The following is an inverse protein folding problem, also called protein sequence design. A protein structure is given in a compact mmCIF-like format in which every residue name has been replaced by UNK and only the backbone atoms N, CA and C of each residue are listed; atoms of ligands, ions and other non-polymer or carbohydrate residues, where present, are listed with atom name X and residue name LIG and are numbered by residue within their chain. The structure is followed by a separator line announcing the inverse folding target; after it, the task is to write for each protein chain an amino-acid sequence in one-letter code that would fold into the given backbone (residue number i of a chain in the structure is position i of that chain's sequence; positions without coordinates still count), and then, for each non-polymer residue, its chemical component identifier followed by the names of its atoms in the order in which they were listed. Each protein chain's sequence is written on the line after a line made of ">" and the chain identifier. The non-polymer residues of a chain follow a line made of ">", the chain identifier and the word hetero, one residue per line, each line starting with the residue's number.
data_IF_433675207427
#
_entry.id   IF_433675207427
#
_cell.length_a   1.000
_cell.length_b   1.000
_cell.length_c   1.000
_cell.angle_alpha   90.00
_cell.angle_beta   90.00
_cell.angle_gamma   90.00
#
_symmetry.space_group_name_H-M   'P 1'
#
loop_
_entity.id
_entity.type
_entity.pdbx_description
1 polymer ?
#
# COMPACT_ATOMS: atom_id res chain seq x y z
N UNK A 1 10.97 16.85 0.26
CA UNK A 1 11.95 17.43 -1.33
C UNK A 1 13.36 17.26 -1.46
N UNK A 2 14.17 16.04 -0.65
CA UNK A 2 15.14 15.86 -1.22
C UNK A 2 15.44 14.76 -2.44
N UNK A 3 14.87 14.03 -2.38
CA UNK A 3 14.65 12.84 -3.24
C UNK A 3 15.46 13.08 -4.97
N UNK A 4 14.61 14.29 -5.51
CA UNK A 4 14.71 14.17 -6.63
C UNK A 4 16.06 15.12 -6.59
N UNK A 5 16.38 15.52 -5.54
CA UNK A 5 17.50 16.35 -6.24
C UNK A 5 18.90 15.42 -6.31
N UNK A 6 18.58 14.10 -5.34
CA UNK A 6 19.91 13.21 -5.46
C UNK A 6 19.61 12.53 -6.90
N UNK A 7 19.03 12.31 -7.49
CA UNK A 7 18.28 11.57 -8.25
C UNK A 7 19.02 12.39 -9.75
N UNK A 8 19.30 13.43 -9.60
CA UNK A 8 19.13 14.82 -10.31
C UNK A 8 21.15 14.97 -10.43
N UNK A 9 21.22 14.81 -9.03
CA UNK A 9 23.24 14.75 -9.06
C UNK A 9 24.01 13.48 -10.00
N UNK A 10 23.18 12.54 -9.27
CA UNK A 10 23.55 10.96 -9.93
C UNK A 10 23.73 11.42 -11.40
N UNK A 11 22.97 12.01 -12.23
CA UNK A 11 22.22 11.93 -13.48
C UNK A 11 23.32 13.23 -14.09
N UNK A 12 24.24 13.98 -13.55
CA UNK A 12 25.50 14.64 -13.78
C UNK A 12 26.81 14.34 -13.95
N UNK A 13 26.66 12.57 -13.51
CA UNK A 13 28.16 12.75 -13.59
C UNK A 13 28.18 11.33 -14.93
N UNK A 14 28.63 12.46 -16.34
CA UNK A 14 28.56 11.32 -17.67
C UNK A 14 29.64 10.14 -17.53
N UNK A 15 30.29 9.37 -16.76
CA UNK A 15 30.92 8.49 -16.61
C UNK A 15 30.30 7.48 -16.20
N UNK A 16 29.19 8.07 -15.62
CA UNK A 16 28.39 6.91 -14.47
C UNK A 16 28.40 5.50 -15.87
N UNK A 17 28.21 4.34 -15.05
CA UNK A 17 28.20 2.53 -15.55
C UNK A 17 25.85 2.76 -15.30
N UNK A 18 25.98 2.26 -16.89
CA UNK A 18 24.29 1.97 -16.75
C UNK A 18 23.96 1.31 -15.53
N UNK A 19 24.01 0.42 -15.54
CA UNK A 19 24.48 -0.37 -14.11
C UNK A 19 23.70 0.18 -12.66
N UNK A 20 24.35 1.21 -12.25
CA UNK A 20 24.40 2.12 -10.93
C UNK A 20 23.20 2.68 -11.45
N UNK A 21 22.43 3.38 -12.38
CA UNK A 21 21.30 3.92 -13.02
C UNK A 21 19.95 2.84 -12.30
N UNK A 22 20.46 1.73 -13.45
CA UNK A 22 19.83 0.65 -13.31
C UNK A 22 19.18 0.10 -11.80
N UNK A 23 20.64 -0.35 -11.46
CA UNK A 23 20.18 -0.52 -9.70
C UNK A 23 19.48 0.35 -8.93
N UNK A 24 19.75 1.92 -8.92
CA UNK A 24 18.76 2.96 -8.30
C UNK A 24 17.21 2.66 -8.70
N UNK A 25 17.17 2.40 -10.13
CA UNK A 25 15.68 2.58 -10.77
C UNK A 25 14.79 1.15 -10.18
N UNK A 26 15.83 -0.26 -10.31
CA UNK A 26 14.70 -1.10 -9.35
C UNK A 26 14.86 -1.32 -8.11
N UNK A 27 15.53 -0.29 -7.32
CA UNK A 27 15.30 0.05 -5.87
C UNK A 27 13.76 0.95 -5.47
N UNK A 28 13.87 1.96 -6.41
CA UNK A 28 12.66 2.34 -6.44
C UNK A 28 11.44 1.75 -6.95
N UNK A 29 11.29 0.76 -8.11
CA UNK A 29 10.60 -0.03 -8.25
C UNK A 29 10.10 -1.08 -7.27
N UNK A 30 11.00 -1.53 -6.27
CA UNK A 30 10.98 -2.31 -4.98
C UNK A 30 9.78 -1.64 -3.93
N UNK A 31 10.29 -0.26 -3.97
CA UNK A 31 9.96 0.31 -2.68
C UNK A 31 8.08 0.62 -3.31
N UNK A 32 8.06 1.00 -4.13
CA UNK A 32 6.74 0.90 -5.23
C UNK A 32 5.78 0.29 -4.72
N UNK A 33 6.35 -1.02 -5.16
CA UNK A 33 5.54 -2.68 -4.97
C UNK A 33 5.58 -2.84 -3.46
N UNK A 34 6.03 -2.53 -2.69
CA UNK A 34 6.07 -2.86 -1.48
C UNK A 34 4.86 -1.58 -1.13
N UNK A 35 4.52 -0.53 -1.44
CA UNK A 35 3.79 -0.03 -0.98
C UNK A 35 2.20 0.32 -1.63
N UNK A 36 2.54 -0.84 -3.25
CA UNK A 36 1.34 -1.30 -3.47
C UNK A 36 0.45 -2.17 -2.66
N UNK A 37 1.25 -3.30 -2.37
CA UNK A 37 1.01 -4.32 -1.32
C UNK A 37 0.55 -3.77 -0.51
N UNK A 38 0.72 -3.17 0.23
CA UNK A 38 0.48 -2.27 1.46
C UNK A 38 -0.83 -1.71 1.45
N UNK A 39 -1.43 -0.72 0.36
CA UNK A 39 -2.60 -0.76 -0.29
C UNK A 39 -3.44 -1.67 -0.49
N UNK A 40 -3.18 -2.56 -1.48
CA UNK A 40 -3.77 -3.63 -1.78
C UNK A 40 -4.57 -4.32 -0.72
N UNK A 41 -3.48 -4.46 0.20
CA UNK A 41 -4.19 -4.91 1.66
C UNK A 41 -5.03 -4.32 2.71
N UNK A 42 -4.93 -3.60 2.48
CA UNK A 42 -6.01 -1.92 3.16
C UNK A 42 -7.35 -1.97 2.58
N UNK A 43 -6.93 -2.06 0.80
CA UNK A 43 -8.40 -2.29 -0.35
C UNK A 43 -9.12 -3.19 -0.04
N UNK A 44 -8.19 -4.60 0.10
CA UNK A 44 -9.12 -5.68 0.13
C UNK A 44 -10.20 -5.86 1.65
N UNK A 45 -9.52 -5.28 2.62
CA UNK A 45 -10.19 -5.11 4.25
C UNK A 45 -11.48 -4.63 4.11
N UNK A 46 -11.11 -3.33 3.11
CA UNK A 46 -12.50 -2.20 2.85
C UNK A 46 -13.44 -2.93 2.08
N UNK A 47 -13.31 -4.00 0.96
CA UNK A 47 -13.55 -4.25 0.09
C UNK A 47 -14.25 -5.23 0.96
N UNK A 48 -13.74 -6.53 1.91
CA UNK A 48 -14.62 -7.73 2.65
C UNK A 48 -16.11 -6.61 3.40
N UNK A 49 -15.69 -5.73 4.07
CA UNK A 49 -16.28 -4.72 4.99
C UNK A 49 -17.23 -4.50 4.65
N UNK A 50 -17.41 -3.64 2.86
CA UNK A 50 -18.68 -3.23 2.08
C UNK A 50 -19.33 -4.41 1.66
N UNK A 51 -18.80 -5.16 1.71
CA UNK A 51 -19.32 -6.81 0.72
C UNK A 51 -20.60 -6.89 1.87
N UNK A 52 -20.28 -7.19 3.20
CA UNK A 52 -20.35 -7.61 4.41
C UNK A 52 -21.68 -6.57 5.29
N UNK A 53 -21.59 -4.97 4.13
CA UNK A 53 -22.87 -3.88 4.91
C UNK A 53 -23.47 -4.51 3.95
N UNK A 54 -24.92 -4.33 4.45
CA UNK A 54 -26.40 -3.83 3.43
C UNK A 54 -26.14 -2.74 3.07
N UNK A 55 -25.71 -1.45 3.52
CA UNK A 55 -25.84 -0.05 2.69
C UNK A 55 -27.03 0.30 3.19
N UNK A 56 -28.26 -0.39 4.15
CA UNK A 56 -29.25 0.81 4.51
C UNK A 56 -29.09 1.86 5.94
N UNK A 57 -30.03 2.20 6.18
CA UNK A 57 -30.29 3.12 7.34
C UNK A 57 -30.23 2.54 8.07
N UNK A 58 -29.73 1.75 8.42
CA UNK A 58 -29.65 0.59 10.02
C UNK A 58 -27.89 1.34 10.73
N UNK A 59 -28.04 1.67 12.08
CA UNK A 59 -26.97 2.06 12.49
C UNK A 59 -26.09 1.09 13.04
N UNK A 60 -26.09 -0.73 12.32
CA UNK A 60 -24.88 -1.44 12.43
C UNK A 60 -24.45 -1.30 11.26
N UNK A 61 -23.15 -0.63 11.17
CA UNK A 61 -22.54 -0.70 10.35
C UNK A 61 -20.94 -1.81 10.20
N UNK A 62 -21.06 -2.56 9.75
CA UNK A 62 -20.13 -3.64 10.06
C UNK A 62 -18.23 -2.75 8.99
N UNK A 63 -18.52 -1.79 8.40
CA UNK A 63 -17.26 -1.08 7.95
C UNK A 63 -16.47 -0.27 9.41
N UNK A 64 -17.39 0.43 10.41
CA UNK A 64 -17.09 0.97 11.23
C UNK A 64 -17.04 0.14 12.30
N UNK A 65 -17.17 -0.73 12.65
CA UNK A 65 -17.31 -1.96 13.90
C UNK A 65 -15.39 -2.24 13.46
N UNK A 66 -15.43 -2.64 11.92
CA UNK A 66 -14.21 -3.21 11.61
C UNK A 66 -12.53 -2.13 11.62
N UNK A 67 -13.30 -0.84 11.69
CA UNK A 67 -12.23 0.37 11.24
C UNK A 67 -12.02 0.50 12.89
N UNK A 68 -13.01 0.85 13.97
CA UNK A 68 -12.90 0.49 15.00
C UNK A 68 -11.94 -0.40 16.38
N UNK A 69 -11.44 -1.13 15.41
CA UNK A 69 -10.81 -2.64 15.95
C UNK A 69 -11.48 -3.65 16.85
N UNK A 70 -13.18 -3.62 16.67
CA UNK A 70 -13.62 -4.10 17.92
C UNK A 70 -14.17 -5.03 16.68
N UNK A 71 -13.47 -5.74 15.91
CA UNK A 71 -13.57 -6.95 15.49
C UNK A 71 -13.11 -8.04 16.72
N UNK A 72 -13.81 -8.40 17.26
CA UNK A 72 -13.54 -9.86 17.68
C UNK A 72 -13.71 -10.93 16.71
N UNK A 73 -12.89 -11.60 16.51
CA UNK A 73 -12.80 -12.46 15.97
C UNK A 73 -12.90 -13.21 16.82
N UNK A 74 -13.63 -14.55 16.77
CA UNK A 74 -13.46 -16.07 16.52
C UNK A 74 -13.79 -17.12 15.61
N UNK A 75 -13.71 -17.06 14.66
CA UNK A 75 -13.67 -18.56 13.96
C UNK A 75 -13.08 -18.51 12.97
N UNK A 76 -11.66 -18.90 13.03
CA UNK A 76 -11.44 -20.52 12.36
C UNK A 76 -12.37 -21.26 11.89
N UNK A 77 -12.06 -21.98 11.15
CA UNK A 77 -12.46 -23.24 10.20
C UNK A 77 -14.16 -23.14 9.94
N UNK A 78 -14.47 -23.50 8.79
CA UNK A 78 -15.12 -24.70 8.10
C UNK A 78 -14.78 -24.78 6.74
#
# INVERSE_FOLDING_TARGET
>A
MAKIAELLKLWQNKQRASADVKQIALTHVADLDRRIDEMTAMKNTLQHLAHCCQGDARPDCPILTGLAGTDTHPSERA
#
